data_IF_108078333352
#
_entry.id   IF_108078333352
#
_cell.length_a   1.000
_cell.length_b   1.000
_cell.length_c   1.000
_cell.angle_alpha   90.00
_cell.angle_beta   90.00
_cell.angle_gamma   90.00
#
_symmetry.space_group_name_H-M   'P 1'
#
loop_
_entity.id
_entity.type
_entity.pdbx_description
1 polymer ?
#
# COMPACT_ATOMS: atom_id res chain seq x y z
N UNK A 1 -24.23 -14.20 7.20
CA UNK A 1 -24.08 -13.02 7.54
C UNK A 1 -23.87 -12.30 5.69
N UNK A 2 -24.71 -11.07 5.83
CA UNK A 2 -24.14 -10.74 4.58
C UNK A 2 -23.21 -10.03 3.82
N UNK A 3 -22.93 -10.74 2.88
CA UNK A 3 -21.52 -10.59 2.50
C UNK A 3 -21.14 -9.12 1.87
N UNK A 4 -20.39 -8.05 2.37
CA UNK A 4 -20.46 -6.54 1.80
C UNK A 4 -19.42 -6.35 1.10
N UNK A 5 -19.84 -6.31 -0.19
CA UNK A 5 -18.80 -6.07 -1.16
C UNK A 5 -18.84 -4.97 -1.47
N UNK A 6 -17.72 -4.42 -1.68
CA UNK A 6 -17.36 -2.57 -2.21
C UNK A 6 -18.05 -2.58 -3.37
N UNK A 7 -18.22 -0.88 -3.11
CA UNK A 7 -18.52 -0.18 -5.00
C UNK A 7 -17.22 -0.11 -5.50
N UNK A 8 -17.14 -0.08 -6.72
CA UNK A 8 -16.13 -0.24 -8.05
C UNK A 8 -16.40 1.25 -8.20
N UNK A 9 -15.92 2.54 -8.17
CA UNK A 9 -15.80 3.80 -8.62
C UNK A 9 -14.68 4.04 -8.84
N UNK A 10 -14.99 5.26 -9.91
CA UNK A 10 -14.09 6.12 -10.29
C UNK A 10 -13.90 7.24 -10.14
N UNK A 11 -12.88 8.48 -10.13
CA UNK A 11 -13.02 9.80 -9.54
C UNK A 11 -11.91 10.51 -10.51
N UNK A 12 -12.93 11.40 -11.66
CA UNK A 12 -11.09 12.59 -11.79
C UNK A 12 -10.09 13.42 -10.65
N UNK A 13 -9.06 12.90 -10.58
CA UNK A 13 -8.57 14.18 -9.86
C UNK A 13 -7.13 13.94 -10.30
N UNK A 14 -5.96 15.05 -10.26
CA UNK A 14 -4.97 15.07 -10.63
C UNK A 14 -4.75 14.55 -12.06
N UNK A 15 -5.60 15.02 -13.09
CA UNK A 15 -5.69 14.72 -14.09
C UNK A 15 -5.57 13.38 -14.45
N UNK A 16 -5.91 12.07 -13.71
CA UNK A 16 -6.12 10.50 -13.38
C UNK A 16 -7.91 10.19 -13.61
N UNK A 17 -8.41 9.22 -14.15
CA UNK A 17 -9.23 8.09 -13.16
C UNK A 17 -9.20 7.36 -12.33
N UNK A 18 -9.26 7.97 -11.28
CA UNK A 18 -8.85 7.17 -10.24
C UNK A 18 -9.78 6.17 -9.95
N UNK A 19 -9.65 4.91 -10.16
CA UNK A 19 -10.13 3.74 -9.11
C UNK A 19 -9.97 3.67 -7.98
N UNK A 20 -11.28 3.33 -7.03
CA UNK A 20 -11.18 2.91 -6.10
C UNK A 20 -12.24 2.08 -5.54
N UNK A 21 -12.63 1.15 -4.42
CA UNK A 21 -13.08 0.18 -3.52
C UNK A 21 -13.70 1.47 -2.74
N UNK A 22 -15.12 1.82 -2.70
CA UNK A 22 -15.48 2.15 -1.88
C UNK A 22 -16.74 1.16 -0.70
N UNK A 23 -16.29 0.93 0.22
CA UNK A 23 -16.35 0.07 1.33
C UNK A 23 -17.49 0.64 2.11
N UNK A 24 -18.09 1.57 2.07
CA UNK A 24 -19.30 1.90 2.48
C UNK A 24 -19.02 2.62 3.53
N UNK A 25 -19.90 2.76 4.76
CA UNK A 25 -20.10 2.97 5.67
C UNK A 25 -20.97 4.13 5.69
N UNK A 26 -21.20 4.94 6.95
CA UNK A 26 -21.80 6.27 7.53
C UNK A 26 -20.89 7.17 6.95
N UNK A 27 -21.62 7.95 6.35
CA UNK A 27 -20.90 9.22 5.08
C UNK A 27 -20.39 10.38 6.22
N UNK A 28 -21.09 9.98 7.41
CA UNK A 28 -20.60 11.27 8.73
C UNK A 28 -19.37 10.22 9.42
N UNK A 29 -19.24 9.52 9.41
CA UNK A 29 -17.92 8.80 9.85
C UNK A 29 -16.73 9.39 9.41
N UNK A 30 -15.73 9.33 9.96
CA UNK A 30 -14.31 9.72 9.55
C UNK A 30 -13.63 8.36 8.13
N UNK A 31 -13.54 9.36 7.26
CA UNK A 31 -12.98 8.50 6.19
C UNK A 31 -11.57 7.84 6.39
N UNK A 32 -11.52 6.71 6.05
CA UNK A 32 -10.09 5.16 6.19
C UNK A 32 -9.73 5.53 4.65
N UNK A 33 -8.35 5.82 4.32
CA UNK A 33 -8.00 5.48 3.14
C UNK A 33 -6.69 4.75 3.34
N UNK A 34 -7.13 3.35 2.26
CA UNK A 34 -5.62 2.28 1.92
C UNK A 34 -5.22 1.99 1.30
N UNK A 35 -3.90 2.39 1.15
CA UNK A 35 -3.07 2.12 -0.08
C UNK A 35 -2.40 1.05 0.13
N UNK A 36 -1.85 0.44 -1.27
CA UNK A 36 -1.41 -0.95 -1.21
C UNK A 36 -0.10 -0.71 -1.20
N UNK A 37 1.02 -1.91 -2.02
CA UNK A 37 2.09 -1.91 -2.34
C UNK A 37 2.63 -1.72 -3.70
N UNK A 38 3.57 -1.95 -4.42
CA UNK A 38 4.07 -1.40 -5.34
C UNK A 38 3.24 -2.65 -6.53
N UNK A 39 3.05 -2.04 -7.40
CA UNK A 39 2.62 -2.67 -8.58
C UNK A 39 1.04 -3.80 -8.22
N UNK A 40 0.66 -3.44 -6.91
CA UNK A 40 -0.83 -4.46 -5.75
C UNK A 40 -1.96 -3.60 -6.61
N UNK A 41 -3.20 -3.71 -5.93
CA UNK A 41 -4.60 -3.31 -6.40
C UNK A 41 -4.96 -3.10 -5.00
N UNK A 42 -6.33 -2.18 -4.74
CA UNK A 42 -6.93 -2.15 -3.68
C UNK A 42 -7.79 -3.50 -3.17
N UNK A 43 -7.95 -4.28 -4.13
CA UNK A 43 -8.43 -5.84 -3.70
C UNK A 43 -7.54 -6.50 -3.20
N UNK A 44 -6.59 -5.72 -2.62
CA UNK A 44 -5.61 -6.72 -1.43
C UNK A 44 -5.96 -6.08 -0.21
N UNK A 45 -7.09 -5.68 0.06
CA UNK A 45 -7.67 -5.49 1.11
C UNK A 45 -8.95 -5.76 1.59
N UNK A 46 -9.49 -6.49 0.69
CA UNK A 46 -11.22 -7.20 0.77
C UNK A 46 -10.84 -7.45 1.84
N UNK A 47 -10.53 -8.48 2.83
CA UNK A 47 -10.36 -9.34 4.21
C UNK A 47 -10.83 -8.23 5.03
N UNK A 48 -9.71 -6.77 5.04
CA UNK A 48 -9.36 -6.46 6.45
C UNK A 48 -10.92 -5.14 5.86
N UNK A 49 -10.57 -4.14 4.95
CA UNK A 49 -11.86 -3.37 4.77
C UNK A 49 -12.86 -3.69 5.61
N UNK A 50 -13.69 -4.42 5.18
CA UNK A 50 -15.28 -4.62 6.07
C UNK A 50 -15.04 -4.80 7.46
N UNK A 51 -13.89 -4.62 8.46
CA UNK A 51 -13.41 -4.84 9.29
C UNK A 51 -13.58 -3.45 10.22
N UNK A 52 -13.52 -2.52 9.41
CA UNK A 52 -13.29 -0.80 9.79
C UNK A 52 -14.78 -0.03 9.48
N UNK A 53 -15.69 -0.72 8.68
CA UNK A 53 -17.15 -0.42 8.38
C UNK A 53 -17.62 -0.04 9.50
N UNK A 54 -17.62 -0.37 10.68
CA UNK A 54 -18.66 -0.11 11.64
C UNK A 54 -18.51 1.31 11.95
N UNK A 55 -17.34 1.61 12.06
CA UNK A 55 -16.57 3.05 12.99
C UNK A 55 -15.25 4.08 11.31
N UNK A 56 -15.41 3.55 10.38
CA UNK A 56 -15.03 4.25 9.62
C UNK A 56 -15.96 4.46 7.93
N UNK A 57 -15.88 5.44 7.19
CA UNK A 57 -15.71 5.33 5.76
C UNK A 57 -14.67 4.79 4.54
N UNK A 58 -14.74 3.67 4.63
CA UNK A 58 -13.30 2.88 4.19
C UNK A 58 -13.47 3.14 2.79
N UNK A 59 -12.19 2.95 1.91
CA UNK A 59 -11.86 3.37 0.85
C UNK A 59 -10.15 3.01 0.06
N UNK A 60 -10.44 1.97 -0.52
CA UNK A 60 -9.02 1.47 -0.85
C UNK A 60 -9.07 2.08 -2.17
N UNK A 61 -7.79 2.87 -2.63
CA UNK A 61 -7.08 3.37 -4.03
C UNK A 61 -6.44 2.35 -4.66
N UNK A 62 -6.49 2.56 -6.00
CA UNK A 62 -5.55 2.03 -6.94
C UNK A 62 -4.84 3.07 -7.01
N UNK A 63 -3.33 2.75 -6.72
CA UNK A 63 -2.32 3.79 -7.24
C UNK A 63 -2.41 4.63 -8.54
N UNK A 64 -1.92 5.54 -8.59
CA UNK A 64 -1.55 5.68 -10.23
C UNK A 64 -0.41 4.58 -11.01
N UNK A 65 -0.78 4.30 -11.59
CA UNK A 65 -0.66 3.16 -13.08
C UNK A 65 -0.45 1.34 -12.33
N UNK A 66 -1.41 1.52 -11.49
CA UNK A 66 -1.53 0.13 -10.78
C UNK A 66 -3.30 0.32 -10.86
N UNK A 67 -3.29 -1.48 -10.58
CA UNK A 67 -5.11 -1.55 -10.93
C UNK A 67 -5.61 -1.34 -12.12
N UNK A 68 -6.58 -0.48 -11.85
CA UNK A 68 -7.81 -0.25 -12.83
C UNK A 68 -7.69 1.80 -13.50
N UNK A 69 -6.75 2.13 -12.31
CA UNK A 69 -6.20 3.61 -12.19
C UNK A 69 -5.31 3.63 -13.57
N UNK A 70 -5.16 5.19 -14.05
CA UNK A 70 -4.99 5.49 -15.24
C UNK A 70 -3.72 5.30 -14.96
N UNK A 71 -2.80 4.64 -16.53
CA UNK A 71 -1.42 5.07 -16.54
C UNK A 71 -0.62 6.76 -16.30
N UNK A 72 0.00 7.38 -15.68
CA UNK A 72 0.32 8.58 -15.79
C UNK A 72 1.67 9.10 -16.65
N UNK A 73 1.69 9.79 -17.54
CA UNK A 73 2.56 10.43 -18.34
C UNK A 73 3.92 11.38 -17.40
N UNK A 74 3.80 11.92 -15.89
CA UNK A 74 4.12 12.83 -15.03
C UNK A 74 5.39 11.95 -14.52
N UNK A 75 4.87 10.92 -14.81
CA UNK A 75 5.60 9.57 -13.48
C UNK A 75 5.56 9.24 -12.35
N UNK A 76 6.22 8.48 -11.46
CA UNK A 76 5.72 7.71 -10.62
C UNK A 76 6.50 7.91 -9.38
N UNK A 77 6.67 9.19 -9.13
CA UNK A 77 7.62 9.49 -7.68
C UNK A 77 6.47 9.59 -6.24
N UNK A 78 7.34 9.55 -5.26
CA UNK A 78 6.78 9.19 -3.63
C UNK A 78 5.42 10.64 -3.86
N UNK A 79 6.12 11.58 -4.06
CA UNK A 79 5.47 13.35 -4.38
C UNK A 79 4.02 13.02 -5.32
N UNK A 80 4.26 12.10 -6.64
CA UNK A 80 2.96 12.36 -6.97
C UNK A 80 2.13 11.37 -6.78
N UNK A 81 2.52 10.17 -6.48
CA UNK A 81 1.25 9.29 -5.47
C UNK A 81 0.92 10.55 -4.31
N UNK A 82 1.35 10.92 -3.52
CA UNK A 82 0.52 11.78 -2.64
C UNK A 82 0.06 12.61 -2.86
N UNK A 83 0.42 13.79 -3.94
CA UNK A 83 -0.73 14.31 -4.46
C UNK A 83 -2.28 13.95 -5.18
N UNK A 84 -1.57 12.94 -5.73
CA UNK A 84 -2.62 11.81 -6.06
C UNK A 84 -3.81 12.08 -5.24
N UNK A 85 -3.49 11.85 -3.68
CA UNK A 85 -4.34 11.27 -2.91
C UNK A 85 -5.17 12.43 -2.55
N UNK A 86 -3.84 13.36 -1.82
CA UNK A 86 -4.88 14.92 -1.61
C UNK A 86 -5.67 14.96 -2.16
N UNK A 87 -5.48 15.16 -3.90
CA UNK A 87 -6.78 15.89 -4.67
C UNK A 87 -7.83 14.73 -5.10
N UNK A 88 -7.56 13.21 -4.60
CA UNK A 88 -8.76 12.30 -4.60
C UNK A 88 -9.75 12.90 -3.59
N UNK A 89 -9.05 13.12 -2.73
CA UNK A 89 -9.35 13.72 -1.05
C UNK A 89 -10.25 14.96 -1.35
N UNK A 90 -10.00 15.83 -1.61
CA UNK A 90 -10.81 16.85 -1.65
C UNK A 90 -11.61 16.89 -2.72
N UNK A 91 -11.59 16.30 -4.33
CA UNK A 91 -12.54 16.07 -5.33
C UNK A 91 -14.01 15.14 -4.56
N UNK A 92 -13.42 13.86 -3.53
CA UNK A 92 -14.55 13.16 -3.12
C UNK A 92 -15.08 13.17 -1.61
N UNK A 93 -14.41 14.56 -0.86
CA UNK A 93 -14.71 15.57 0.33
C UNK A 93 -14.38 14.58 1.69
N UNK A 94 -13.14 13.72 1.10
CA UNK A 94 -13.07 12.57 2.28
C UNK A 94 -11.42 13.13 3.04
N UNK A 95 -12.04 13.84 3.78
CA UNK A 95 -11.27 14.34 4.74
C UNK A 95 -11.83 15.36 5.53
N UNK A 96 -10.51 15.31 6.89
CA UNK A 96 -9.62 14.93 7.12
C UNK A 96 -9.68 13.44 7.43
N UNK A 97 -8.70 12.87 7.06
CA UNK A 97 -8.42 10.42 6.84
C UNK A 97 -7.30 10.51 7.82
N UNK A 98 -7.90 9.32 8.17
CA UNK A 98 -7.12 8.41 8.20
C UNK A 98 -6.37 7.52 7.10
N UNK A 99 -4.72 7.41 7.53
CA UNK A 99 -4.19 6.96 6.34
C UNK A 99 -3.46 5.22 6.91
N UNK A 100 -3.91 4.06 5.85
CA UNK A 100 -3.00 3.18 6.15
C UNK A 100 -1.98 2.49 4.82
N UNK A 101 -0.66 2.76 4.54
CA UNK A 101 -0.49 2.63 3.40
C UNK A 101 0.56 1.62 3.59
N UNK A 102 0.77 0.22 2.81
CA UNK A 102 1.08 -1.26 2.82
C UNK A 102 2.82 -0.58 2.14
N UNK A 103 3.76 -0.87 2.51
CA UNK A 103 5.03 -1.04 1.29
C UNK A 103 5.01 0.01 0.71
N UNK A 104 4.75 -0.07 -0.84
CA UNK A 104 5.10 1.65 -1.26
C UNK A 104 4.21 2.27 -0.67
N UNK A 105 2.89 1.75 -0.56
CA UNK A 105 2.05 2.68 0.25
C UNK A 105 2.28 3.46 1.50
N UNK A 106 3.16 2.97 2.78
CA UNK A 106 4.08 3.57 3.36
C UNK A 106 5.13 4.74 3.39
N UNK A 107 5.77 4.16 2.59
CA UNK A 107 6.51 5.73 1.61
C UNK A 107 6.05 6.71 1.01
N UNK A 108 5.06 6.32 0.12
CA UNK A 108 3.92 7.04 -0.25
C UNK A 108 3.68 8.05 1.38
N UNK A 109 3.06 7.67 2.16
CA UNK A 109 2.42 7.93 3.50
C UNK A 109 3.26 9.43 3.94
N UNK A 110 4.57 8.48 3.82
CA UNK A 110 6.15 9.41 4.50
C UNK A 110 5.93 10.85 3.75
N UNK A 111 5.63 10.96 2.50
CA UNK A 111 5.55 11.93 1.67
C UNK A 111 4.11 12.97 1.82
N UNK A 112 3.23 11.84 2.07
CA UNK A 112 2.11 12.58 2.48
C UNK A 112 1.75 13.32 3.60
N UNK A 113 2.56 12.71 5.01
CA UNK A 113 2.22 13.03 6.03
C UNK A 113 3.30 14.63 6.57
N UNK A 114 4.53 14.85 5.55
CA UNK A 114 4.97 15.71 5.35
C UNK A 114 4.81 16.80 4.62
N UNK A 115 3.76 16.81 3.56
CA UNK A 115 3.62 17.88 3.13
C UNK A 115 1.86 18.24 2.66
N UNK A 116 1.12 17.17 3.15
CA UNK A 116 -0.07 17.28 3.27
C UNK A 116 -0.88 17.16 4.62
N UNK A 117 0.09 17.28 5.91
CA UNK A 117 -0.12 16.62 7.30
C UNK A 117 -1.59 17.20 7.80
N UNK A 118 -2.36 18.51 6.84
CA UNK A 118 -3.35 18.79 7.69
C UNK A 118 -4.48 17.70 7.35
N UNK A 119 -4.56 17.26 6.13
CA UNK A 119 -5.70 16.47 5.69
C UNK A 119 -6.01 15.06 6.56
N UNK A 120 -4.44 14.78 7.36
CA UNK A 120 -4.41 13.47 7.82
C UNK A 120 -4.91 13.30 9.39
N UNK A 121 -5.45 12.43 10.01
CA UNK A 121 -5.97 12.35 11.58
C UNK A 121 -4.81 11.81 11.63
N UNK A 122 -4.48 10.48 11.09
CA UNK A 122 -3.49 9.51 11.92
C UNK A 122 -2.82 8.74 10.57
N UNK A 123 -1.72 8.26 10.74
CA UNK A 123 -0.84 7.94 9.85
C UNK A 123 -0.38 7.00 9.93
N UNK A 124 -0.84 5.71 9.58
CA UNK A 124 0.03 4.44 9.47
C UNK A 124 0.56 4.14 8.55
N UNK A 125 2.03 3.49 8.83
CA UNK A 125 3.22 3.01 7.43
C UNK A 125 3.52 1.73 7.83
N UNK A 126 2.99 0.98 7.15
CA UNK A 126 2.85 -0.11 6.97
C UNK A 126 4.43 -1.14 5.97
N UNK A 127 5.09 -1.49 6.97
CA UNK A 127 6.43 -2.53 6.73
C UNK A 127 7.29 -2.06 5.70
N UNK A 128 7.37 -0.73 5.63
CA UNK A 128 8.47 0.32 4.77
C UNK A 128 8.71 1.41 4.92
N UNK A 129 10.20 1.72 5.32
CA UNK A 129 10.48 3.23 5.29
C UNK A 129 11.54 3.88 4.51
N UNK A 130 12.03 4.79 4.69
CA UNK A 130 12.80 5.62 3.65
C UNK A 130 13.98 5.16 2.61
N UNK A 131 14.39 3.76 3.81
CA UNK A 131 15.63 3.00 3.06
C UNK A 131 15.43 1.67 2.75
N UNK A 132 15.83 0.21 2.05
CA UNK A 132 15.87 -0.52 2.00
C UNK A 132 16.20 -1.67 3.34
N UNK A 133 15.92 -2.29 4.30
CA UNK A 133 16.71 -3.13 4.97
C UNK A 133 18.40 -3.47 4.72
N UNK A 134 19.34 -2.77 5.35
CA UNK A 134 20.83 -2.91 5.43
C UNK A 134 21.13 -4.29 5.60
N UNK A 135 20.85 -5.03 6.62
CA UNK A 135 20.62 -6.21 7.12
C UNK A 135 21.36 -7.16 5.93
N UNK A 136 22.35 -8.54 6.61
CA UNK A 136 22.59 -9.46 5.65
C UNK A 136 21.27 -9.99 5.36
N UNK A 137 19.73 -10.31 5.95
CA UNK A 137 18.47 -10.64 5.60
C UNK A 137 17.63 -9.86 5.03
N UNK A 138 17.69 -8.27 4.82
CA UNK A 138 17.17 -7.43 3.77
C UNK A 138 18.15 -7.41 2.44
N UNK A 139 19.20 -7.59 2.59
CA UNK A 139 19.93 -7.48 1.39
C UNK A 139 20.01 -8.78 0.22
N UNK A 140 19.65 -10.31 1.32
CA UNK A 140 19.22 -11.28 0.62
C UNK A 140 18.06 -11.25 0.37
N UNK A 141 17.28 -10.55 0.90
CA UNK A 141 15.58 -10.55 0.30
C UNK A 141 15.57 -9.61 -0.92
N UNK A 142 16.60 -8.61 -0.89
CA UNK A 142 16.28 -7.48 -1.94
C UNK A 142 16.67 -7.82 -2.91
N UNK A 143 18.10 -8.94 -2.81
CA UNK A 143 18.63 -9.34 -3.98
C UNK A 143 17.89 -10.63 -4.90
N UNK A 144 16.81 -11.02 -4.13
CA UNK A 144 16.07 -12.14 -4.48
C UNK A 144 15.39 -11.39 -5.23
N UNK A 145 14.52 -10.48 -4.65
CA UNK A 145 13.59 -9.81 -5.31
C UNK A 145 14.17 -9.31 -7.18
N UNK A 146 15.52 -8.96 -6.80
CA UNK A 146 16.26 -8.57 -8.26
C UNK A 146 15.97 -9.56 -8.75
N UNK A 147 16.59 -10.98 -8.75
CA UNK A 147 17.15 -12.35 -9.13
C UNK A 147 15.34 -12.66 -9.33
N UNK A 148 14.13 -12.62 -9.13
CA UNK A 148 12.94 -12.79 -9.08
C UNK A 148 12.47 -12.23 -10.33
N UNK A 149 12.76 -10.67 -10.49
CA UNK A 149 12.17 -10.20 -11.24
C UNK A 149 13.18 -10.33 -12.59
N UNK A 150 14.34 -11.33 -12.70
CA UNK A 150 15.34 -11.59 -14.12
C UNK A 150 14.74 -13.15 -14.70
N UNK A 151 13.91 -13.49 -13.60
CA UNK A 151 12.59 -14.90 -14.11
C UNK A 151 12.24 -13.72 -15.30
N UNK A 152 12.25 -13.76 -16.78
CA UNK A 152 11.01 -12.96 -17.44
C UNK A 152 9.82 -13.27 -16.88
N UNK A 153 8.68 -12.51 -16.34
CA UNK A 153 7.91 -12.25 -16.10
C UNK A 153 7.08 -12.58 -17.50
N UNK A 154 6.41 -13.14 -17.44
CA UNK A 154 5.39 -13.32 -19.00
C UNK A 154 5.24 -11.81 -19.64
N UNK A 155 4.76 -11.33 -20.69
CA UNK A 155 4.20 -10.23 -21.10
C UNK A 155 2.67 -10.16 -20.89
N UNK A 156 2.62 -11.56 -20.92
CA UNK A 156 1.09 -12.18 -20.60
C UNK A 156 0.63 -13.65 -20.71
N UNK A 157 -0.37 -13.87 -20.32
CA UNK A 157 -0.76 -15.68 -20.77
C UNK A 157 -2.19 -15.74 -21.14
N UNK A 158 -1.96 -16.73 -22.13
CA UNK A 158 -3.26 -16.71 -23.29
C UNK A 158 -4.55 -17.28 -22.07
N UNK A 159 -4.14 -17.59 -20.82
CA UNK A 159 -5.68 -18.37 -19.98
C UNK A 159 -4.78 -18.08 -18.36
N UNK A 160 -6.45 -17.47 -17.60
CA UNK A 160 -6.15 -17.67 -16.73
C UNK A 160 -5.79 -18.81 -15.70
N UNK A 161 -5.79 -19.80 -16.30
CA UNK A 161 -5.42 -21.01 -15.44
C UNK A 161 -3.59 -20.78 -15.86
N UNK A 162 -2.64 -20.27 -16.31
CA UNK A 162 -1.40 -20.24 -16.89
C UNK A 162 -1.03 -19.14 -15.89
N UNK A 163 -1.05 -17.94 -15.49
CA UNK A 163 -1.43 -17.09 -14.89
C UNK A 163 -1.12 -17.63 -13.52
N UNK A 164 -2.32 -18.78 -13.18
CA UNK A 164 -2.59 -19.15 -11.55
C UNK A 164 -1.23 -20.15 -11.75
N UNK A 165 -0.58 -20.94 -12.59
CA UNK A 165 -0.06 -21.73 -12.44
C UNK A 165 1.32 -21.08 -12.36
N UNK A 166 1.95 -19.91 -12.87
CA UNK A 166 2.64 -19.42 -13.15
C UNK A 166 2.76 -18.64 -11.43
N UNK A 167 1.90 -17.93 -10.88
CA UNK A 167 1.74 -17.37 -9.83
C UNK A 167 1.72 -18.56 -8.31
N UNK A 168 1.37 -20.19 -8.57
CA UNK A 168 1.42 -20.97 -7.54
C UNK A 168 2.71 -21.54 -7.45
N UNK A 169 4.12 -21.23 -8.76
CA UNK A 169 5.10 -22.04 -8.93
C UNK A 169 6.05 -20.21 -8.11
N UNK A 170 5.81 -19.33 -8.19
CA UNK A 170 6.57 -18.33 -7.92
C UNK A 170 6.35 -18.35 -6.68
N UNK A 171 5.21 -18.11 -5.99
CA UNK A 171 5.17 -18.32 -4.48
C UNK A 171 4.23 -19.41 -4.12
N UNK A 172 4.63 -20.17 -3.45
CA UNK A 172 3.77 -21.76 -2.94
C UNK A 172 3.00 -21.43 -1.44
N UNK A 173 3.85 -19.98 -1.29
CA UNK A 173 2.81 -20.32 0.00
C UNK A 173 1.20 -19.63 0.24
N UNK A 174 1.00 -19.19 -1.08
CA UNK A 174 -0.40 -18.68 -1.54
C UNK A 174 -1.62 -19.76 -1.58
N UNK A 175 -2.41 -19.50 -0.69
CA UNK A 175 -3.91 -20.52 -1.33
C UNK A 175 -4.04 -20.03 -2.62
N UNK A 176 -4.92 -21.21 -2.72
CA UNK A 176 -5.45 -21.21 -4.43
C UNK A 176 -6.37 -20.45 -4.61
N UNK A 177 -7.62 -19.63 -3.49
CA UNK A 177 -8.37 -18.87 -3.45
C UNK A 177 -7.78 -17.40 -3.31
N UNK A 178 -6.75 -17.24 -2.53
CA UNK A 178 -5.27 -16.08 -2.82
C UNK A 178 -5.15 -15.91 -4.28
N UNK A 179 -4.54 -16.94 -4.87
CA UNK A 179 -3.95 -16.78 -6.34
C UNK A 179 -5.06 -16.42 -7.69
N UNK A 180 -6.28 -16.86 -7.37
CA UNK A 180 -7.33 -16.66 -8.33
C UNK A 180 -7.54 -15.37 -7.62
N UNK A 181 -7.45 -14.77 -7.13
CA UNK A 181 -7.84 -13.45 -6.57
C UNK A 181 -7.15 -12.51 -7.29
N UNK A 182 -5.68 -13.05 -7.11
CA UNK A 182 -4.36 -12.10 -7.91
C UNK A 182 -4.53 -12.10 -9.33
N UNK A 183 -5.12 -13.64 -9.92
CA UNK A 183 -4.99 -13.67 -11.29
C UNK A 183 -6.28 -12.45 -12.02
N UNK A 184 -7.60 -12.37 -10.95
CA UNK A 184 -8.61 -11.70 -11.58
C UNK A 184 -8.14 -10.19 -11.01
N UNK A 185 -7.68 -9.37 -10.39
CA UNK A 185 -7.25 -8.14 -10.21
C UNK A 185 -6.17 -7.83 -10.75
N UNK A 186 -4.95 -8.39 -10.75
CA UNK A 186 -3.52 -7.91 -11.12
C UNK A 186 -4.03 -8.13 -13.12
N UNK A 187 -4.79 -8.63 -13.71
CA UNK A 187 -4.73 -8.87 -15.04
C UNK A 187 -5.89 -8.23 -16.27
N UNK A 188 -5.69 -7.88 -17.00
CA UNK A 188 -6.78 -7.48 -17.93
C UNK A 188 -6.40 -8.11 -18.95
N UNK A 189 -7.98 -8.60 -19.95
CA UNK A 189 -7.60 -9.23 -21.26
C UNK A 189 -7.31 -7.73 -22.20
N UNK A 190 -6.16 -7.70 -23.23
CA UNK A 190 -6.40 -6.91 -24.71
C UNK A 190 -6.99 -7.45 -25.36
N UNK A 191 -7.01 -7.34 -26.88
CA UNK A 191 -7.85 -7.09 -27.83
C UNK A 191 -7.50 -8.55 -28.65
N UNK A 192 -6.45 -9.15 -28.24
CA UNK A 192 -6.00 -10.32 -28.64
C UNK A 192 -6.36 -11.32 -28.08
N UNK A 193 -7.08 -10.84 -27.12
CA UNK A 193 -7.67 -11.81 -25.55
C UNK A 193 -6.47 -12.57 -24.86
N UNK A 194 -5.46 -11.78 -24.79
CA UNK A 194 -4.52 -12.04 -23.96
C UNK A 194 -4.03 -11.26 -22.45
N UNK A 195 -4.19 -12.14 -21.20
CA UNK A 195 -4.09 -11.36 -19.89
C UNK A 195 -2.84 -10.79 -20.17
N UNK A 196 -3.00 -9.40 -20.27
CA UNK A 196 -1.55 -8.45 -19.68
C UNK A 196 -1.73 -8.41 -18.21
N UNK A 197 -0.56 -7.65 -17.76
CA UNK A 197 -0.68 -6.84 -16.23
C UNK A 197 -1.84 -5.90 -16.24
N UNK A 198 -2.21 -5.24 -15.24
CA UNK A 198 -2.83 -3.62 -15.48
C UNK A 198 -1.70 -2.73 -14.69
N UNK A 199 -0.97 -3.05 -14.10
CA UNK A 199 0.21 -2.06 -13.56
C UNK A 199 0.93 -1.98 -14.99
N UNK A 200 1.22 -0.80 -15.06
CA UNK A 200 2.22 0.23 -16.02
C UNK A 200 3.76 -0.74 -15.67
N UNK A 201 4.40 -1.04 -17.18
CA UNK A 201 5.83 -1.37 -16.86
C UNK A 201 6.56 -0.71 -16.30
N UNK A 202 6.50 0.64 -16.45
CA UNK A 202 7.35 1.52 -15.55
C UNK A 202 7.42 1.68 -14.29
N UNK A 203 6.28 1.39 -13.74
CA UNK A 203 6.75 1.11 -12.24
C UNK A 203 7.62 0.02 -11.74
N UNK A 204 7.41 -0.93 -12.85
CA UNK A 204 8.40 -2.39 -12.09
C UNK A 204 10.03 -1.96 -12.64
N UNK A 205 10.31 -0.54 -13.48
CA UNK A 205 11.83 -0.05 -13.25
C UNK A 205 12.20 0.74 -12.07
N UNK A 206 10.85 1.31 -11.69
CA UNK A 206 10.83 2.01 -10.21
C UNK A 206 11.84 1.65 -8.89
N UNK A 207 11.57 0.57 -8.70
CA UNK A 207 12.00 -0.68 -7.56
C UNK A 207 14.06 -0.59 -7.30
N UNK A 208 14.41 -0.39 -8.48
CA UNK A 208 15.95 -0.50 -8.53
C UNK A 208 16.62 0.93 -8.59
N UNK A 209 16.14 1.68 -9.37
CA UNK A 209 16.90 2.77 -9.89
C UNK A 209 16.40 4.33 -9.05
N UNK A 210 14.99 4.56 -8.80
CA UNK A 210 15.06 5.43 -7.80
C UNK A 210 15.20 4.92 -6.38
N UNK A 211 14.72 4.24 -5.88
CA UNK A 211 15.02 3.63 -4.43
C UNK A 211 16.01 4.57 -3.39
N UNK A 212 16.95 4.54 -3.65
CA UNK A 212 18.36 5.31 -3.12
C UNK A 212 17.95 7.07 -2.82
N UNK A 213 17.83 7.40 -4.59
CA UNK A 213 17.04 8.65 -4.58
C UNK A 213 16.13 8.93 -3.32
N UNK A 214 15.42 8.37 -3.77
CA UNK A 214 13.78 9.11 -3.26
C UNK A 214 14.30 8.28 -1.38
N UNK A 215 15.08 7.23 -0.80
CA UNK A 215 15.74 7.29 0.33
C UNK A 215 16.04 8.32 1.07
N UNK A 216 16.87 9.52 0.48
CA UNK A 216 17.51 10.65 1.00
C UNK A 216 16.14 11.67 1.36
N UNK A 217 15.32 11.86 0.16
CA UNK A 217 13.99 12.25 -0.03
C UNK A 217 13.22 11.93 1.28
N UNK A 218 13.30 10.62 1.28
CA UNK A 218 11.90 10.57 2.39
C UNK A 218 12.75 10.87 3.88
N UNK A 219 14.10 10.61 3.68
CA UNK A 219 14.60 10.98 5.31
C UNK A 219 14.71 12.58 5.78
N UNK A 220 14.09 12.95 4.70
CA UNK A 220 14.41 14.52 4.82
C UNK A 220 12.61 15.08 4.91
N UNK A 221 11.63 13.96 4.78
CA UNK A 221 10.56 14.05 5.15
C UNK A 221 10.12 13.79 6.55
N UNK A 222 10.38 13.11 6.64
CA UNK A 222 10.06 12.17 8.18
C UNK A 222 10.31 13.08 9.57
N UNK A 223 11.54 14.18 9.84
CA UNK A 223 10.74 15.25 10.65
C UNK A 223 10.18 16.24 10.14
N UNK A 224 9.40 16.62 9.06
CA UNK A 224 7.74 17.24 8.70
C UNK A 224 7.19 16.34 8.77
N UNK A 225 6.94 15.20 9.15
CA UNK A 225 5.17 14.95 9.55
C UNK A 225 5.02 15.59 10.42
N UNK A 226 3.40 15.65 10.59
CA UNK A 226 3.07 16.67 11.68
C UNK A 226 1.88 15.96 12.67
N UNK A 227 1.40 14.75 11.90
CA UNK A 227 -0.03 14.25 11.98
C UNK A 227 0.88 13.03 13.17
N UNK A 228 -0.24 12.07 14.04
CA UNK A 228 0.12 10.76 15.00
C UNK A 228 0.45 9.94 14.17
N UNK A 229 1.93 8.92 14.27
CA UNK A 229 1.78 8.87 13.08
C UNK A 229 2.50 7.03 13.81
N UNK A 230 1.82 5.94 13.90
CA UNK A 230 2.34 4.65 13.95
C UNK A 230 3.46 3.77 12.64
N UNK A 231 4.60 3.35 13.26
CA UNK A 231 5.61 2.84 12.67
C UNK A 231 5.29 1.51 12.46
N UNK A 232 4.39 0.74 11.42
CA UNK A 232 4.15 -0.80 11.92
C UNK A 232 5.43 -1.67 11.35
N UNK A 233 5.42 -2.36 11.57
CA UNK A 233 6.59 -3.68 11.57
C UNK A 233 6.17 -4.73 11.90
N UNK A 234 6.53 -5.84 10.70
CA UNK A 234 6.26 -7.07 10.80
C UNK A 234 7.61 -7.97 11.55
N UNK A 235 7.51 -8.50 13.06
CA UNK A 235 8.42 -9.05 13.77
C UNK A 235 9.33 -9.60 12.97
N UNK A 236 9.07 -10.21 11.86
CA UNK A 236 9.93 -11.47 11.38
C UNK A 236 10.07 -10.20 9.94
N UNK A 237 9.73 -9.49 9.74
CA UNK A 237 9.68 -8.64 8.84
C UNK A 237 11.47 -8.31 8.23
N UNK A 238 12.03 -8.70 7.14
CA UNK A 238 13.37 -8.81 6.07
C UNK A 238 13.33 -7.34 5.14
N UNK A 239 12.19 -6.53 5.37
CA UNK A 239 12.04 -5.21 4.43
C UNK A 239 12.26 -3.86 5.20
N UNK A 240 11.77 -3.61 6.44
CA UNK A 240 11.76 -2.28 7.14
C UNK A 240 12.74 -3.04 8.65
N UNK A 241 13.77 -2.68 8.66
CA UNK A 241 14.91 -2.41 9.57
C UNK A 241 13.95 -2.16 11.10
N UNK A 242 14.53 -2.90 12.38
CA UNK A 242 13.94 -2.22 13.24
C UNK A 242 14.18 -0.95 13.87
N UNK A 243 15.70 -0.88 13.59
CA UNK A 243 16.33 0.11 14.24
C UNK A 243 16.01 1.47 12.80
N UNK A 244 15.68 1.26 12.18
CA UNK A 244 15.51 2.23 10.89
C UNK A 244 13.81 3.12 11.25
N UNK A 245 13.02 2.10 11.82
CA UNK A 245 11.48 2.14 12.21
C UNK A 245 11.29 3.00 13.68
N UNK A 246 12.25 2.40 14.74
CA UNK A 246 12.88 3.26 15.83
C UNK A 246 13.67 4.44 15.52
N UNK A 247 14.16 5.14 14.37
CA UNK A 247 14.52 6.26 13.91
C UNK A 247 13.77 6.90 13.36
N UNK A 248 12.90 6.33 12.19
CA UNK A 248 11.84 7.36 11.87
C UNK A 248 10.33 8.26 12.93
N UNK A 249 10.88 6.66 14.19
CA UNK A 249 9.53 7.27 15.18
C UNK A 249 9.78 8.78 15.83
N UNK A 250 11.52 8.20 16.35
CA UNK A 250 12.36 9.25 17.02
C UNK A 250 12.51 10.61 16.37
N UNK A 251 12.58 10.94 14.87
CA UNK A 251 12.26 11.86 14.07
C UNK A 251 11.29 12.41 13.85
N UNK A 252 10.44 11.82 14.03
CA UNK A 252 8.88 12.59 14.17
C UNK A 252 8.44 13.48 15.62
N UNK A 253 8.21 14.88 14.88
CA UNK A 253 8.17 16.02 16.23
C UNK A 253 7.03 15.64 16.97
N UNK A 254 7.46 16.00 18.15
CA UNK A 254 6.73 16.17 19.26
C UNK A 254 5.95 14.82 19.50
N UNK A 255 7.02 13.74 19.50
CA UNK A 255 6.52 12.49 20.26
C UNK A 255 5.60 11.91 19.73
N UNK A 256 5.00 12.76 18.09
CA UNK A 256 3.91 11.67 17.38
C UNK A 256 4.29 10.11 16.90
N UNK A 257 5.63 9.97 16.99
CA UNK A 257 5.91 9.00 15.91
C UNK A 257 6.37 7.28 17.25
N UNK A 258 5.58 6.36 17.18
CA UNK A 258 6.19 5.42 17.74
C UNK A 258 6.04 4.07 16.62
N UNK A 259 6.50 3.14 17.26
CA UNK A 259 7.05 1.56 16.52
C UNK A 259 5.83 0.59 16.80
N UNK A 260 5.12 0.28 16.00
CA UNK A 260 4.07 -1.28 16.58
C UNK A 260 4.93 -2.39 15.56
N UNK A 261 5.11 -3.35 16.70
CA UNK A 261 5.31 -4.71 15.88
C UNK A 261 4.18 -5.41 15.86
N UNK A 262 3.98 -6.33 14.91
CA UNK A 262 2.79 -7.35 14.31
C UNK A 262 3.12 -8.71 14.61
N UNK A 263 3.36 -9.43 15.77
CA UNK A 263 3.58 -10.69 16.09
C UNK A 263 3.40 -12.01 14.65
N UNK A 264 4.29 -12.76 14.56
CA UNK A 264 3.88 -13.63 13.14
C UNK A 264 3.42 -13.11 12.12
N UNK A 265 4.01 -12.09 11.94
CA UNK A 265 4.14 -11.08 10.53
C UNK A 265 5.33 -11.17 10.12
N UNK A 266 5.57 -11.31 8.93
CA UNK A 266 6.39 -10.78 8.27
C UNK A 266 6.29 -9.20 7.24
N UNK A 267 6.64 -8.91 6.11
CA UNK A 267 6.44 -8.29 5.27
C UNK A 267 4.90 -8.29 4.81
N UNK A 268 4.05 -8.56 5.14
CA UNK A 268 2.69 -9.18 4.86
C UNK A 268 2.03 -8.80 5.89
N UNK A 269 1.74 -7.75 6.39
CA UNK A 269 1.13 -7.36 7.72
C UNK A 269 0.07 -8.05 7.69
N UNK A 270 -1.41 -7.29 6.79
CA UNK A 270 -2.38 -7.65 6.78
C UNK A 270 -2.90 -9.06 5.94
N UNK A 271 -1.87 -9.51 5.22
CA UNK A 271 -2.01 -10.88 4.80
C UNK A 271 -1.70 -11.74 5.58
N UNK A 272 -0.31 -11.62 6.60
CA UNK A 272 0.09 -12.68 7.53
C UNK A 272 -0.57 -12.66 8.33
N UNK A 273 -0.68 -11.99 9.52
CA UNK A 273 -1.58 -11.29 10.37
C UNK A 273 -2.85 -10.56 10.42
N UNK A 274 -3.90 -10.55 10.35
CA UNK A 274 -4.90 -9.94 9.42
C UNK A 274 -5.69 -9.79 11.35
N UNK A 275 -5.74 -9.82 11.47
CA UNK A 275 -6.09 -10.23 13.49
C UNK A 275 -5.42 -9.01 14.08
N UNK A 276 -4.43 -9.29 14.43
CA UNK A 276 -3.52 -8.37 14.65
C UNK A 276 -2.80 -7.04 14.19
N UNK A 277 -3.23 -6.90 12.83
CA UNK A 277 -2.61 -6.35 12.37
C UNK A 277 -4.05 -4.69 12.06
N UNK A 278 -5.52 -5.43 12.02
CA UNK A 278 -6.84 -4.73 12.08
C UNK A 278 -6.89 -4.18 13.15
N UNK A 279 -6.37 -4.88 14.92
CA UNK A 279 -6.27 -4.97 15.84
C UNK A 279 -5.23 -3.44 16.21
N UNK A 280 -4.39 -3.36 15.63
CA UNK A 280 -3.51 -2.40 16.20
C UNK A 280 -3.73 -1.21 15.38
N UNK A 281 -4.51 -1.30 13.76
CA UNK A 281 -4.71 0.07 13.14
C UNK A 281 -6.31 0.51 13.79
N UNK A 282 -7.58 -0.41 14.79
CA UNK A 282 -8.21 0.28 15.38
C UNK A 282 -7.69 1.09 16.57
N UNK A 283 -7.19 0.26 17.40
CA UNK A 283 -6.79 1.14 18.71
C UNK A 283 -6.03 2.47 18.59
N UNK A 284 -5.16 2.77 17.39
CA UNK A 284 -4.39 3.42 16.78
C UNK A 284 -5.44 4.84 15.91
N UNK A 285 -6.37 4.50 14.97
CA UNK A 285 -7.19 5.05 14.78
C UNK A 285 -8.80 5.87 15.52
N UNK A 286 -8.58 4.93 16.60
CA UNK A 286 -9.49 5.12 17.22
C UNK A 286 -9.59 6.04 18.93
N UNK A 287 -7.51 6.59 18.61
CA UNK A 287 -7.16 6.89 19.90
C UNK A 287 -6.89 6.18 21.14
N UNK A 288 -7.30 5.33 21.64
CA UNK A 288 -7.07 4.51 22.19
C UNK A 288 -5.47 3.74 23.21
N UNK A 289 -4.57 4.12 22.59
CA UNK A 289 -3.17 4.19 22.73
C UNK A 289 -2.32 5.52 22.85
N UNK A 290 -3.50 6.93 22.90
CA UNK A 290 -2.42 8.01 23.51
C UNK A 290 -2.13 7.97 25.06
#
# INVERSE_FOLDING_TARGET
MSHFYPEDKWTLANGLNIHYLDWGGDKTKKPLILMHGIGGHAHLFDEISPKFSDNWHVVALDARGCGDTDWSQDGYSVQNFAADIVEFAKVTGLYPFDYYGHSQGSRIGIALGAYYGDFISHLALGDYGPMPDPSPAGRATANQRLTKGTKEKPRGFFTPEQAFNWHKEDDSSLTDEQIWNLVKYTYRSNWDGILIPKTDPEIRWLNGRTALKEGEFLWNCVPKISCDTMIMRGKTSTVLDLDQANEMALKIPENKGFVKEIDGAGHGLHSENREGTVKALKEFFSGENS
#
